data_IF_755846571658
#
_entry.id   IF_755846571658
#
_cell.length_a   1.000
_cell.length_b   1.000
_cell.length_c   1.000
_cell.angle_alpha   90.00
_cell.angle_beta   90.00
_cell.angle_gamma   90.00
#
_symmetry.space_group_name_H-M   'P 1'
#
loop_
_entity.id
_entity.type
_entity.pdbx_description
1 polymer ?
#
# COMPACT_ATOMS: atom_id res chain seq x y z
N UNK A 1 8.38 -7.43 -26.78
CA UNK A 1 7.33 -7.71 -25.89
C UNK A 1 7.18 -6.81 -24.20
N UNK A 2 5.98 -6.94 -23.99
CA UNK A 2 5.00 -6.18 -23.83
C UNK A 2 5.42 -6.28 -22.17
N UNK A 3 6.35 -5.57 -21.74
CA UNK A 3 6.77 -5.25 -20.66
C UNK A 3 5.22 -4.80 -19.36
N UNK A 4 4.39 -5.36 -19.11
CA UNK A 4 4.14 -5.56 -17.73
C UNK A 4 4.53 -5.13 -16.84
N UNK A 5 4.02 -3.15 -16.12
CA UNK A 5 5.15 -3.22 -15.34
C UNK A 5 4.71 -4.24 -14.08
N UNK A 6 5.39 -4.76 -13.21
CA UNK A 6 5.22 -5.81 -12.80
C UNK A 6 5.14 -5.21 -11.37
N UNK A 7 3.93 -5.06 -10.60
CA UNK A 7 3.85 -4.33 -9.80
C UNK A 7 4.44 -4.64 -8.45
N UNK A 8 3.90 -4.09 -6.99
CA UNK A 8 4.98 -4.62 -5.75
C UNK A 8 3.64 -5.53 -5.50
N UNK A 9 3.56 -6.50 -4.77
CA UNK A 9 2.70 -7.38 -4.32
C UNK A 9 2.02 -7.36 -2.69
N UNK A 10 1.18 -7.51 -2.23
CA UNK A 10 0.39 -7.50 -1.02
C UNK A 10 1.01 -8.89 -0.70
N UNK A 11 1.68 -9.07 0.43
CA UNK A 11 2.36 -10.59 0.57
C UNK A 11 1.61 -10.76 2.07
N UNK A 12 1.52 -9.97 3.11
CA UNK A 12 1.06 -10.46 4.22
C UNK A 12 0.16 -9.27 4.98
N UNK A 13 0.11 -9.39 6.36
CA UNK A 13 -0.59 -8.36 7.35
C UNK A 13 0.43 -8.71 8.03
N UNK A 14 0.77 -6.63 8.37
CA UNK A 14 2.11 -6.78 9.23
C UNK A 14 1.57 -6.85 10.80
N UNK A 15 2.05 -7.63 11.53
CA UNK A 15 2.32 -7.98 12.64
C UNK A 15 3.71 -7.42 13.66
N UNK A 16 3.52 -6.78 14.95
CA UNK A 16 4.67 -6.46 15.15
C UNK A 16 5.57 -7.57 15.81
N UNK A 17 5.08 -8.92 15.81
CA UNK A 17 5.66 -10.26 16.12
C UNK A 17 6.59 -10.95 15.05
N UNK A 18 6.04 -10.33 13.63
CA UNK A 18 7.03 -11.00 12.66
C UNK A 18 7.58 -9.28 11.93
N UNK A 19 8.94 -9.53 12.33
CA UNK A 19 9.95 -8.60 11.51
C UNK A 19 9.74 -8.96 9.53
N UNK A 20 9.55 -7.76 9.31
CA UNK A 20 9.48 -7.12 7.88
C UNK A 20 10.98 -7.84 7.42
N UNK A 21 11.13 -8.69 6.34
CA UNK A 21 12.03 -8.89 4.97
C UNK A 21 12.77 -7.89 4.46
N UNK A 22 13.53 -8.42 3.75
CA UNK A 22 14.09 -7.29 2.51
C UNK A 22 12.94 -6.95 1.43
N UNK A 23 12.73 -5.91 0.99
CA UNK A 23 12.67 -5.71 0.71
C UNK A 23 10.82 -5.41 0.80
N UNK A 24 10.73 -5.20 1.83
CA UNK A 24 8.83 -5.20 2.36
C UNK A 24 9.19 -3.90 3.14
N UNK A 25 7.59 -3.52 2.78
CA UNK A 25 7.50 -2.75 3.76
C UNK A 25 5.60 -2.20 4.40
N UNK A 26 5.48 -2.04 5.33
CA UNK A 26 3.96 -1.56 6.15
C UNK A 26 3.57 -0.50 5.46
N UNK A 27 2.52 -0.79 4.87
CA UNK A 27 1.48 -0.05 4.15
C UNK A 27 0.10 0.16 5.14
N UNK A 28 0.23 1.44 5.94
CA UNK A 28 -0.85 1.45 7.02
C UNK A 28 -2.35 1.89 5.72
N UNK A 29 -3.17 1.07 5.87
CA UNK A 29 -4.58 0.99 5.48
C UNK A 29 -5.70 1.85 6.33
N UNK A 30 -5.80 1.69 7.65
CA UNK A 30 -6.46 2.22 8.67
C UNK A 30 -5.97 1.55 10.06
N UNK A 31 -6.75 2.06 11.48
CA UNK A 31 -6.03 2.04 12.57
C UNK A 31 -5.89 0.22 13.08
N UNK A 32 -6.59 -0.39 12.54
CA UNK A 32 -6.84 -1.80 12.21
C UNK A 32 -5.69 -2.95 12.06
N UNK A 33 -5.70 -2.49 10.36
CA UNK A 33 -5.20 -3.10 9.49
C UNK A 33 -4.15 -2.34 8.76
N UNK A 34 -2.84 -3.04 8.81
CA UNK A 34 -1.69 -2.54 8.16
C UNK A 34 -1.19 -3.44 7.36
N UNK A 35 -1.12 -3.56 6.53
CA UNK A 35 -0.81 -4.59 4.77
C UNK A 35 1.04 -4.31 4.78
N UNK A 36 1.90 -5.87 4.64
CA UNK A 36 2.70 -5.68 4.10
C UNK A 36 3.12 -5.63 2.50
N UNK A 37 3.95 -4.79 1.83
CA UNK A 37 3.86 -4.84 0.53
C UNK A 37 5.14 -5.18 0.33
N UNK A 38 5.65 -5.96 -0.64
CA UNK A 38 6.76 -6.27 -1.05
C UNK A 38 7.21 -5.79 -2.82
N UNK A 39 8.09 -5.39 -2.58
CA UNK A 39 9.21 -4.57 -3.87
C UNK A 39 10.15 -5.22 -4.48
N UNK A 40 9.88 -6.81 -4.84
CA UNK A 40 11.24 -7.19 -5.16
C UNK A 40 10.69 -7.40 -6.42
N UNK A 41 9.56 -7.57 -6.69
CA UNK A 41 9.45 -7.84 -8.44
C UNK A 41 9.12 -6.48 -9.27
N UNK A 42 9.25 -5.79 -8.22
CA UNK A 42 9.09 -3.93 -9.16
C UNK A 42 10.33 -3.72 -9.97
N UNK A 43 11.35 -4.07 -9.86
CA UNK A 43 12.39 -3.68 -10.40
C UNK A 43 13.13 -2.04 -9.87
N UNK A 44 12.33 -1.90 -8.84
CA UNK A 44 13.40 -0.69 -8.53
C UNK A 44 14.32 -0.89 -7.77
N UNK A 45 14.64 -1.84 -7.11
CA UNK A 45 16.24 -2.39 -6.84
C UNK A 45 17.03 -3.20 -7.58
N UNK A 46 17.62 -2.69 -8.30
CA UNK A 46 18.71 -3.39 -8.81
C UNK A 46 19.79 -4.43 -8.57
N UNK A 47 19.43 -5.49 -8.25
CA UNK A 47 20.08 -6.07 -7.19
C UNK A 47 21.29 -6.64 -8.34
N UNK A 48 21.34 -6.70 -9.54
CA UNK A 48 22.26 -7.99 -10.72
C UNK A 48 22.35 -6.86 -11.92
N UNK A 49 22.94 -5.54 -11.93
CA UNK A 49 23.88 -5.28 -12.91
C UNK A 49 25.51 -4.91 -12.92
N UNK A 50 25.99 -5.79 -13.55
CA UNK A 50 27.83 -5.81 -14.06
C UNK A 50 27.38 -4.22 -14.13
N UNK A 51 28.41 -3.42 -13.27
CA UNK A 51 28.70 -2.12 -14.30
C UNK A 51 30.03 -2.52 -14.92
N UNK A 52 30.32 -1.88 -16.47
CA UNK A 52 31.51 -2.39 -16.79
C UNK A 52 31.46 -0.72 -17.42
N UNK A 53 32.98 -0.45 -17.93
CA UNK A 53 33.63 0.08 -18.70
C UNK A 53 34.16 1.69 -17.58
N UNK A 54 34.36 2.68 -18.33
CA UNK A 54 35.04 3.95 -18.01
C UNK A 54 34.99 4.25 -16.41
N UNK A 55 33.54 4.34 -16.64
CA UNK A 55 33.09 5.57 -15.11
C UNK A 55 33.22 4.15 -14.21
N UNK A 56 33.90 2.77 -14.47
CA UNK A 56 33.27 1.95 -12.81
C UNK A 56 34.32 2.43 -13.02
N UNK A 57 35.94 1.95 -13.53
CA UNK A 57 36.91 2.46 -13.42
C UNK A 57 37.97 4.01 -12.39
N UNK A 58 36.95 4.78 -13.32
CA UNK A 58 37.11 5.86 -12.52
C UNK A 58 36.40 5.89 -11.41
N UNK A 59 35.49 5.31 -10.78
CA UNK A 59 34.50 5.40 -9.53
C UNK A 59 35.68 4.54 -8.53
N UNK A 60 36.34 3.29 -8.97
CA UNK A 60 37.53 2.86 -8.07
C UNK A 60 38.23 3.22 -8.09
N UNK A 61 38.87 3.88 -8.82
CA UNK A 61 40.09 4.89 -8.51
C UNK A 61 39.94 6.10 -7.37
N UNK A 62 38.67 6.62 -7.55
CA UNK A 62 38.42 7.39 -6.20
C UNK A 62 37.98 6.95 -4.94
N UNK A 63 37.24 6.02 -4.83
CA UNK A 63 37.30 5.06 -4.07
C UNK A 63 38.25 4.60 -3.19
N UNK A 64 39.26 3.88 -4.20
CA UNK A 64 40.82 4.04 -3.71
C UNK A 64 41.54 4.93 -2.57
N UNK A 65 41.85 5.66 -3.68
CA UNK A 65 42.08 7.03 -3.15
C UNK A 65 41.22 7.17 -1.21
N UNK A 66 40.53 7.36 -1.09
CA UNK A 66 39.44 8.07 0.36
C UNK A 66 40.19 7.09 1.41
N UNK A 67 40.83 7.26 2.61
CA UNK A 67 40.85 6.73 3.80
C UNK A 67 39.43 6.44 4.18
N UNK A 68 39.25 5.29 5.18
CA UNK A 68 38.16 4.74 5.66
C UNK A 68 36.88 5.38 6.32
N UNK A 69 37.66 6.87 6.43
CA UNK A 69 37.42 8.12 7.45
C UNK A 69 36.29 8.66 6.38
N UNK A 70 37.09 9.35 5.88
CA UNK A 70 36.56 10.01 4.15
C UNK A 70 35.61 9.20 3.89
N UNK A 71 35.56 7.96 3.40
CA UNK A 71 34.78 7.40 2.27
C UNK A 71 33.07 6.89 2.92
N UNK A 72 33.59 7.25 4.74
CA UNK A 72 32.24 6.84 5.59
C UNK A 72 31.55 8.29 5.50
N UNK A 73 32.19 9.16 5.47
CA UNK A 73 31.39 10.69 5.45
C UNK A 73 31.01 10.91 3.98
N UNK A 74 31.43 10.34 2.59
CA UNK A 74 31.28 11.05 1.38
C UNK A 74 30.32 9.70 0.95
N UNK A 75 29.74 8.67 1.81
CA UNK A 75 28.51 7.90 1.83
C UNK A 75 27.37 8.01 2.80
N UNK A 76 27.46 9.31 3.23
CA UNK A 76 26.32 9.41 4.50
C UNK A 76 25.68 10.88 4.39
N UNK A 77 24.83 10.90 4.01
CA UNK A 77 23.83 12.31 3.81
C UNK A 77 23.31 12.48 4.97
N UNK A 78 22.21 13.26 5.52
CA UNK A 78 21.43 14.12 6.26
C UNK A 78 20.20 14.02 5.96
N UNK A 79 19.37 13.93 7.16
CA UNK A 79 17.78 14.39 5.93
C UNK A 79 17.61 15.76 5.03
N UNK A 80 18.42 16.78 5.65
CA UNK A 80 18.20 18.22 5.31
C UNK A 80 18.81 17.67 3.50
N UNK A 81 19.81 17.19 3.53
CA UNK A 81 20.32 16.94 2.39
C UNK A 81 19.88 16.50 1.25
N UNK A 82 19.00 15.40 1.56
CA UNK A 82 18.44 14.83 0.92
C UNK A 82 16.74 15.54 0.14
N UNK A 83 16.40 16.36 1.46
CA UNK A 83 15.02 16.86 1.00
C UNK A 83 15.83 18.32 -0.03
N UNK A 84 17.05 18.96 0.38
CA UNK A 84 17.18 20.33 -0.47
C UNK A 84 17.85 19.44 -2.03
N UNK A 85 18.33 18.32 -2.03
CA UNK A 85 18.26 17.29 -3.17
C UNK A 85 16.84 17.29 -4.33
N UNK A 86 15.96 16.75 -3.40
CA UNK A 86 14.55 16.51 -3.70
C UNK A 86 13.60 17.38 -4.01
N UNK A 87 13.93 18.54 -3.64
CA UNK A 87 13.55 20.01 -3.72
C UNK A 87 13.64 20.70 -5.12
N UNK A 88 15.15 19.82 -5.20
CA UNK A 88 15.55 20.82 -6.85
C UNK A 88 14.93 19.84 -7.77
N UNK A 89 15.10 18.87 -7.61
CA UNK A 89 15.01 17.65 -8.91
C UNK A 89 13.69 17.20 -9.04
N UNK A 90 12.62 16.87 -8.05
CA UNK A 90 11.20 16.48 -8.08
C UNK A 90 10.05 17.75 -7.81
N UNK A 91 9.65 17.91 -9.08
CA UNK A 91 8.56 19.07 -9.04
C UNK A 91 7.38 18.68 -8.50
N UNK A 92 7.01 17.60 -8.62
CA UNK A 92 5.38 17.50 -7.76
C UNK A 92 6.10 16.93 -6.21
N UNK A 93 5.12 17.98 -5.93
CA UNK A 93 5.01 18.17 -4.15
C UNK A 93 4.81 16.85 -3.22
N UNK A 94 4.07 16.16 -4.48
CA UNK A 94 3.47 14.36 -3.64
C UNK A 94 4.38 13.40 -3.48
N UNK A 95 5.55 13.65 -4.45
CA UNK A 95 6.39 12.45 -4.35
C UNK A 95 7.54 12.98 -3.57
N UNK A 96 7.77 14.48 -3.04
CA UNK A 96 8.63 14.50 -2.18
C UNK A 96 8.13 14.54 -0.62
N UNK A 97 6.77 14.58 -0.22
CA UNK A 97 6.48 13.95 0.58
C UNK A 97 6.50 12.58 0.89
N UNK A 98 6.04 12.10 -0.07
CA UNK A 98 6.12 10.43 0.03
C UNK A 98 7.27 10.25 0.49
N UNK A 99 8.19 10.63 -0.60
CA UNK A 99 9.81 10.15 0.27
C UNK A 99 9.93 10.48 1.39
N UNK A 100 9.73 12.04 1.97
CA UNK A 100 9.87 12.15 3.51
C UNK A 100 9.16 11.09 4.17
N UNK A 101 7.68 10.83 4.44
CA UNK A 101 7.24 9.74 5.13
C UNK A 101 7.84 8.64 5.00
N UNK A 102 8.06 8.27 3.61
CA UNK A 102 8.95 6.83 4.16
C UNK A 102 10.72 7.39 4.82
N UNK A 103 11.04 7.90 4.66
CA UNK A 103 12.40 8.35 5.35
C UNK A 103 11.90 8.15 6.89
N UNK A 104 10.92 8.67 7.85
CA UNK A 104 10.33 8.71 8.94
C UNK A 104 9.79 7.30 9.19
N UNK A 105 9.54 6.58 8.14
CA UNK A 105 9.25 5.24 8.35
C UNK A 105 10.51 4.39 8.61
N UNK A 106 11.33 4.06 7.86
CA UNK A 106 12.72 3.99 8.17
C UNK A 106 13.42 3.75 9.51
N UNK A 107 13.18 5.66 9.82
CA UNK A 107 14.21 6.14 10.82
C UNK A 107 13.68 5.29 11.76
N UNK A 108 11.60 5.57 12.45
CA UNK A 108 11.48 4.75 13.49
C UNK A 108 11.41 3.45 13.68
N UNK A 109 11.57 2.63 12.36
CA UNK A 109 11.20 1.39 12.77
C UNK A 109 12.22 0.20 11.99
N UNK A 110 13.36 0.92 11.40
CA UNK A 110 14.80 0.39 10.77
C UNK A 110 14.64 -0.74 9.39
N UNK A 111 13.46 -0.94 9.35
CA UNK A 111 13.20 -1.95 7.95
C UNK A 111 14.19 -2.25 7.19
N UNK A 112 14.68 -3.11 6.73
CA UNK A 112 15.66 -3.53 5.67
C UNK A 112 15.24 -3.60 3.87
N UNK A 113 14.47 -2.12 3.72
CA UNK A 113 13.57 -2.26 2.69
C UNK A 113 14.42 -1.53 1.60
N UNK A 114 15.11 -0.66 1.77
CA UNK A 114 16.78 -0.39 1.05
C UNK A 114 17.59 -0.69 0.75
N UNK A 115 18.04 -1.76 1.78
CA UNK A 115 19.00 -2.94 1.61
C UNK A 115 19.84 -2.52 -0.06
N UNK A 116 21.41 -1.87 0.41
CA UNK A 116 22.40 -1.67 1.34
C UNK A 116 21.68 -0.14 1.66
N UNK A 117 20.89 0.88 1.48
CA UNK A 117 20.46 2.16 1.77
C UNK A 117 19.89 1.27 3.46
N UNK A 118 20.61 2.32 4.29
CA UNK A 118 19.81 2.20 5.55
C UNK A 118 20.21 3.86 6.48
N UNK A 119 18.56 4.10 6.91
CA UNK A 119 18.83 5.09 7.97
C UNK A 119 19.42 5.01 9.61
N UNK A 120 20.33 5.18 10.09
CA UNK A 120 21.00 5.41 11.12
C UNK A 120 20.02 5.85 12.34
N UNK A 121 20.36 5.75 13.68
CA UNK A 121 19.93 6.03 14.92
C UNK A 121 20.05 7.35 15.31
N UNK A 122 20.71 8.45 14.56
CA UNK A 122 20.96 9.71 14.56
C UNK A 122 20.16 10.64 13.48
N UNK A 123 19.41 9.56 12.33
CA UNK A 123 19.01 9.85 11.53
C UNK A 123 19.53 10.09 10.22
N UNK A 124 21.04 9.68 10.31
CA UNK A 124 21.87 10.00 8.87
C UNK A 124 21.75 8.96 7.83
N UNK A 125 21.57 9.20 6.86
CA UNK A 125 21.72 8.33 5.59
C UNK A 125 22.46 7.75 5.00
N UNK A 126 23.15 6.38 5.22
CA UNK A 126 24.34 5.48 4.52
C UNK A 126 23.58 4.40 3.72
N UNK A 127 25.31 3.74 3.43
CA UNK A 127 24.95 2.40 3.33
C UNK A 127 25.70 1.22 3.85
N UNK A 128 25.22 0.22 4.20
CA UNK A 128 25.84 -0.67 4.54
C UNK A 128 27.21 -1.14 4.69
N UNK A 129 27.91 -1.28 5.77
CA UNK A 129 29.66 -1.37 5.31
C UNK A 129 30.05 -2.70 4.61
N UNK A 130 29.00 -3.87 4.84
CA UNK A 130 29.59 -4.77 4.57
C UNK A 130 29.15 -5.00 2.99
N UNK A 131 28.12 -4.05 2.53
CA UNK A 131 27.58 -4.07 1.27
C UNK A 131 28.29 -3.02 0.20
N UNK A 132 29.37 -2.14 1.01
CA UNK A 132 30.23 -1.11 0.16
C UNK A 132 30.87 -1.45 -1.25
N UNK A 133 30.85 -2.75 -1.19
CA UNK A 133 31.82 -3.26 -2.19
C UNK A 133 30.88 -3.49 -3.26
N UNK A 134 29.38 -3.45 -3.33
CA UNK A 134 28.64 -4.00 -3.84
C UNK A 134 27.78 -2.27 -4.82
N UNK A 135 28.52 -2.64 -6.34
CA UNK A 135 28.61 -1.48 -6.91
C UNK A 135 27.04 -1.67 -7.36
N UNK A 136 25.91 -0.84 -6.59
CA UNK A 136 24.84 -0.87 -7.44
C UNK A 136 24.00 0.51 -7.91
N UNK A 137 24.09 0.67 -9.23
CA UNK A 137 23.78 1.63 -9.84
C UNK A 137 22.31 2.06 -9.44
N UNK A 138 22.32 3.38 -8.70
CA UNK A 138 21.43 3.78 -8.13
C UNK A 138 20.18 4.48 -9.47
N UNK A 139 21.01 5.22 -10.28
CA UNK A 139 20.64 5.71 -10.90
C UNK A 139 19.58 5.78 -11.59
N UNK A 140 19.07 3.87 -12.04
CA UNK A 140 18.20 3.55 -12.66
C UNK A 140 16.71 4.01 -11.55
N UNK A 141 16.81 4.29 -10.82
CA UNK A 141 15.69 4.77 -9.57
C UNK A 141 15.35 6.02 -9.91
N UNK A 142 15.82 6.60 -10.63
CA UNK A 142 15.51 7.92 -10.60
C UNK A 142 15.10 7.93 -12.17
N UNK A 143 15.66 6.83 -13.12
CA UNK A 143 14.87 6.46 -14.66
C UNK A 143 13.65 6.13 -14.34
N UNK A 144 13.54 5.18 -13.24
CA UNK A 144 12.04 4.57 -13.15
C UNK A 144 10.81 5.17 -12.60
N UNK A 145 10.90 6.98 -12.45
CA UNK A 145 10.26 7.48 -11.44
C UNK A 145 8.91 7.85 -12.93
N UNK A 146 7.73 7.41 -11.76
CA UNK A 146 6.58 7.43 -12.58
C UNK A 146 6.37 8.18 -13.41
N UNK A 147 6.53 8.18 -14.62
CA UNK A 147 6.20 9.03 -15.70
C UNK A 147 5.10 10.05 -15.59
N UNK A 148 6.16 11.32 -15.75
CA UNK A 148 5.33 12.89 -15.60
C UNK A 148 4.40 12.61 -16.60
N UNK A 149 3.53 13.51 -16.22
CA UNK A 149 2.39 14.07 -17.74
C UNK A 149 3.06 15.08 -17.65
N UNK A 150 3.80 15.14 -19.59
CA UNK A 150 4.01 16.74 -19.72
C UNK A 150 3.36 17.55 -19.96
N UNK A 151 2.43 17.54 -19.55
CA UNK A 151 1.06 19.10 -19.22
C UNK A 151 1.13 19.28 -17.81
N UNK A 152 1.66 18.75 -16.68
CA UNK A 152 1.46 18.56 -15.33
C UNK A 152 3.36 19.02 -14.26
N UNK A 153 3.38 19.74 -13.69
CA UNK A 153 4.32 19.39 -12.53
C UNK A 153 3.90 18.56 -11.64
N UNK A 154 2.67 17.70 -11.40
CA UNK A 154 2.26 16.70 -10.62
C UNK A 154 2.98 15.10 -11.51
N UNK A 155 3.15 14.17 -10.73
CA UNK A 155 3.27 12.65 -11.50
C UNK A 155 2.05 12.68 -11.44
N UNK A 156 1.91 11.29 -12.08
CA UNK A 156 0.79 10.57 -12.57
C UNK A 156 -0.46 10.20 -11.60
N UNK A 157 0.71 9.38 -10.48
CA UNK A 157 0.43 9.40 -8.99
C UNK A 157 -0.25 10.53 -7.77
N UNK A 158 0.67 11.33 -8.53
CA UNK A 158 -0.35 12.60 -7.80
C UNK A 158 -1.09 13.69 -8.21
N UNK A 159 -1.54 13.09 -9.90
CA UNK A 159 -2.35 14.21 -10.55
C UNK A 159 -3.52 14.13 -9.99
N UNK A 160 -4.73 15.14 -10.37
CA UNK A 160 -6.12 14.55 -10.18
C UNK A 160 -6.70 13.87 -11.27
N UNK A 161 -6.69 14.17 -12.05
CA UNK A 161 -6.60 13.18 -13.72
C UNK A 161 -6.80 11.93 -13.39
N UNK A 162 -6.21 11.33 -12.79
CA UNK A 162 -5.71 9.43 -12.47
C UNK A 162 -6.70 9.18 -11.67
N UNK A 163 -7.14 10.32 -10.87
CA UNK A 163 -8.40 9.83 -9.69
C UNK A 163 -9.75 9.28 -10.03
N UNK A 164 -9.77 10.53 -11.25
CA UNK A 164 -11.54 10.87 -12.00
C UNK A 164 -11.73 9.87 -12.75
N UNK A 165 -11.11 9.50 -13.50
CA UNK A 165 -11.03 8.47 -15.33
C UNK A 165 -11.02 7.48 -15.06
N UNK A 166 -11.38 6.30 -13.77
CA UNK A 166 -11.54 5.12 -13.73
C UNK A 166 -12.68 4.84 -12.69
N UNK A 167 -13.56 4.20 -13.08
CA UNK A 167 -14.70 3.04 -12.65
C UNK A 167 -14.00 2.33 -11.28
N UNK A 168 -13.80 2.27 -10.23
CA UNK A 168 -13.20 1.70 -8.98
C UNK A 168 -12.94 -0.17 -9.47
N UNK A 169 -13.94 -0.62 -10.66
CA UNK A 169 -13.70 -1.78 -10.89
C UNK A 169 -12.98 -2.52 -11.73
N UNK A 170 -11.96 -2.46 -12.43
CA UNK A 170 -10.80 -2.90 -12.40
C UNK A 170 -9.70 -2.41 -11.84
N UNK A 171 -9.35 -1.34 -10.62
CA UNK A 171 -8.16 -1.06 -10.27
C UNK A 171 -7.84 -2.18 -9.04
N UNK A 172 -8.97 -2.51 -8.16
CA UNK A 172 -8.88 -3.28 -7.32
C UNK A 172 -8.81 -4.54 -7.85
N UNK A 173 -8.86 -4.93 -8.92
CA UNK A 173 -8.58 -6.30 -9.25
C UNK A 173 -7.09 -6.67 -9.67
N UNK A 174 -6.34 -5.92 -9.93
CA UNK A 174 -5.13 -5.73 -10.41
C UNK A 174 -4.40 -6.07 -8.75
N UNK A 175 -4.90 -5.13 -7.70
CA UNK A 175 -4.26 -5.43 -6.34
C UNK A 175 -4.72 -6.59 -5.92
N UNK A 176 -6.15 -6.94 -6.24
CA UNK A 176 -6.11 -8.21 -5.60
C UNK A 176 -5.70 -9.54 -6.57
N UNK A 177 -5.43 -9.66 -7.52
CA UNK A 177 -4.90 -10.50 -8.41
C UNK A 177 -3.24 -10.39 -7.85
N UNK A 178 -2.53 -9.07 -7.53
CA UNK A 178 -0.98 -9.46 -6.96
C UNK A 178 -1.00 -9.91 -5.67
N UNK A 179 -2.29 -9.65 -4.57
CA UNK A 179 -2.24 -9.90 -2.95
C UNK A 179 -2.50 -11.38 -3.36
N UNK A 180 -1.63 -11.96 -2.31
CA UNK A 180 -1.71 -13.65 -2.17
C UNK A 180 -2.80 -13.99 -1.17
N UNK A 181 -3.40 -15.56 -0.93
CA UNK A 181 -4.47 -15.83 -0.68
C UNK A 181 -4.28 -15.59 1.05
N UNK A 182 -3.48 -15.58 1.33
CA UNK A 182 -3.57 -15.28 2.99
C UNK A 182 -3.76 -14.04 3.44
N UNK A 183 -3.44 -12.81 2.76
CA UNK A 183 -3.81 -11.21 2.70
C UNK A 183 -5.31 -11.67 2.18
N UNK A 184 -5.81 -12.14 1.44
CA UNK A 184 -7.23 -12.37 0.83
C UNK A 184 -8.50 -12.23 1.98
N UNK A 185 -7.88 -13.44 2.68
CA UNK A 185 -8.71 -13.74 3.60
C UNK A 185 -8.75 -12.95 5.25
N UNK A 186 -7.46 -11.98 5.23
CA UNK A 186 -7.39 -11.19 6.18
C UNK A 186 -8.64 -9.54 6.12
N UNK A 187 -8.14 -9.55 5.02
CA UNK A 187 -9.18 -8.65 4.22
C UNK A 187 -10.26 -8.49 4.02
N UNK A 188 -10.57 -10.16 4.21
CA UNK A 188 -12.39 -10.25 3.98
C UNK A 188 -12.54 -10.32 5.38
N UNK A 189 -12.15 -10.22 6.45
CA UNK A 189 -12.83 -10.21 7.91
C UNK A 189 -13.00 -8.69 8.29
N UNK A 190 -14.39 -8.53 8.83
CA UNK A 190 -15.63 -7.46 8.91
C UNK A 190 -15.68 -8.01 10.54
N UNK A 191 -15.15 -6.66 11.04
CA UNK A 191 -15.29 -7.01 12.70
C UNK A 191 -16.86 -6.46 13.00
N UNK A 192 -17.13 -7.04 13.59
CA UNK A 192 -18.90 -7.03 14.04
C UNK A 192 -19.15 -6.21 14.55
N UNK A 193 -18.71 -5.61 15.20
CA UNK A 193 -18.82 -4.27 15.87
C UNK A 193 -18.60 -2.49 15.60
N UNK A 194 -17.73 -2.67 14.29
CA UNK A 194 -17.85 -2.01 12.57
C UNK A 194 -18.84 -2.23 11.99
N UNK A 195 -19.18 -3.22 12.04
CA UNK A 195 -20.33 -3.62 10.83
C UNK A 195 -21.36 -2.94 11.60
N UNK A 196 -21.71 -3.53 12.82
CA UNK A 196 -23.02 -3.07 13.91
C UNK A 196 -23.13 -1.60 13.72
N UNK A 197 -21.78 -1.02 14.16
CA UNK A 197 -21.78 0.75 13.82
C UNK A 197 -22.00 1.17 12.38
N UNK A 198 -21.64 0.35 11.66
CA UNK A 198 -22.23 1.03 10.20
C UNK A 198 -23.45 0.66 9.97
N UNK A 199 -24.12 -0.35 10.05
CA UNK A 199 -25.43 -0.83 10.13
C UNK A 199 -26.31 0.50 10.67
N UNK A 200 -26.03 0.46 12.09
CA UNK A 200 -26.87 1.74 12.79
C UNK A 200 -26.93 2.80 12.70
N UNK A 201 -25.90 3.51 11.49
CA UNK A 201 -25.66 4.65 11.43
C UNK A 201 -26.20 4.90 9.70
N UNK A 202 -26.22 3.39 9.30
CA UNK A 202 -27.22 3.37 8.24
C UNK A 202 -28.93 3.47 8.03
N UNK A 203 -28.68 2.42 9.11
CA UNK A 203 -30.65 2.60 9.20
C UNK A 203 -30.95 4.01 9.57
N UNK A 204 -30.18 4.46 10.87
CA UNK A 204 -30.85 5.84 11.40
C UNK A 204 -30.68 6.78 10.23
N UNK A 205 -29.49 7.08 9.02
CA UNK A 205 -30.17 8.08 7.96
C UNK A 205 -30.99 7.65 7.14
N UNK A 206 -31.20 6.41 6.93
CA UNK A 206 -32.44 5.88 6.02
C UNK A 206 -33.81 5.27 6.49
N UNK A 207 -34.27 5.89 7.37
CA UNK A 207 -35.56 5.08 8.27
C UNK A 207 -36.67 6.06 7.67
N UNK A 208 -36.58 6.94 7.10
CA UNK A 208 -37.58 7.57 5.77
C UNK A 208 -38.10 7.14 4.62
N UNK A 209 -36.85 6.11 4.51
CA UNK A 209 -36.96 5.77 2.84
C UNK A 209 -37.25 3.97 3.08
N UNK A 210 -38.28 3.68 3.86
CA UNK A 210 -39.29 2.45 4.20
C UNK A 210 -39.64 1.61 3.05
N UNK A 211 -38.57 1.71 1.68
CA UNK A 211 -38.80 0.46 0.23
C UNK A 211 -37.62 -0.40 1.00
N UNK A 212 -36.62 -0.30 1.26
CA UNK A 212 -35.43 -1.05 1.15
C UNK A 212 -34.86 -2.01 2.11
N UNK A 213 -36.14 -2.34 3.20
CA UNK A 213 -35.70 -3.29 4.09
C UNK A 213 -35.52 -4.96 3.36
N UNK A 214 -35.88 -5.10 2.54
CA UNK A 214 -35.93 -5.93 1.41
C UNK A 214 -34.36 -6.48 1.33
N UNK A 215 -33.37 -5.29 0.95
CA UNK A 215 -32.54 -5.49 0.25
C UNK A 215 -31.40 -5.99 1.34
N UNK A 216 -31.60 -5.61 2.29
CA UNK A 216 -30.50 -6.08 3.61
C UNK A 216 -30.63 -7.59 4.13
N UNK A 217 -31.61 -8.02 3.69
CA UNK A 217 -32.15 -9.51 3.96
C UNK A 217 -31.67 -10.89 3.41
N UNK A 218 -31.89 -10.12 2.10
CA UNK A 218 -31.53 -10.72 0.82
C UNK A 218 -30.06 -10.55 0.53
N UNK A 219 -29.07 -9.69 0.74
CA UNK A 219 -27.54 -9.65 1.02
C UNK A 219 -27.10 -10.72 1.53
N UNK A 220 -27.65 -11.32 2.99
CA UNK A 220 -27.11 -11.97 4.09
C UNK A 220 -27.54 -13.82 3.60
N UNK A 221 -29.24 -13.80 3.15
CA UNK A 221 -29.50 -14.88 3.52
C UNK A 221 -29.38 -16.07 2.57
N UNK A 222 -29.39 -15.31 1.03
CA UNK A 222 -29.99 -15.86 0.07
C UNK A 222 -31.41 -16.63 -0.33
N UNK A 223 -32.16 -16.45 0.78
CA UNK A 223 -33.77 -16.74 0.77
C UNK A 223 -34.44 -16.31 1.96
N UNK A 224 -35.51 -15.23 1.66
CA UNK A 224 -37.00 -15.12 2.13
C UNK A 224 -37.30 -14.12 1.70
N UNK A 225 -38.36 -15.14 1.26
CA UNK A 225 -40.23 -14.79 0.92
C UNK A 225 -40.47 -13.53 2.03
N UNK A 226 -40.99 -12.60 1.17
CA UNK A 226 -41.80 -11.53 1.60
C UNK A 226 -42.85 -11.75 3.55
N UNK A 227 -42.51 -11.42 4.32
CA UNK A 227 -44.10 -10.91 5.49
C UNK A 227 -43.36 -10.32 6.69
N UNK A 228 -43.52 -9.21 6.74
CA UNK A 228 -43.72 -8.27 7.87
C UNK A 228 -42.31 -7.43 8.04
N UNK A 229 -42.34 -5.97 7.67
CA UNK A 229 -40.94 -5.32 7.36
C UNK A 229 -40.61 -4.70 8.61
N UNK A 230 -41.13 -4.89 10.13
CA UNK A 230 -40.29 -4.58 11.16
C UNK A 230 -39.76 -5.29 11.90
N UNK A 231 -40.66 -6.78 12.36
CA UNK A 231 -39.92 -7.42 12.65
C UNK A 231 -39.23 -8.17 12.17
N UNK A 232 -38.61 -8.14 11.02
CA UNK A 232 -37.23 -8.36 10.72
C UNK A 232 -35.94 -7.71 11.27
N UNK A 233 -36.14 -6.79 11.04
CA UNK A 233 -34.81 -5.68 11.60
C UNK A 233 -34.57 -5.98 13.24
N UNK A 234 -35.48 -6.03 13.82
CA UNK A 234 -35.66 -7.04 15.32
C UNK A 234 -35.02 -8.08 15.32
N UNK A 235 -35.72 -9.06 14.68
CA UNK A 235 -35.14 -10.58 14.51
C UNK A 235 -33.43 -10.46 13.69
N UNK A 236 -33.35 -9.53 12.66
CA UNK A 236 -31.82 -9.66 12.66
C UNK A 236 -30.96 -8.94 13.46
N UNK A 237 -31.05 -7.70 14.19
CA UNK A 237 -30.84 -7.46 15.24
C UNK A 237 -30.25 -8.46 16.29
N UNK A 238 -31.29 -8.75 16.86
CA UNK A 238 -31.41 -9.99 17.82
C UNK A 238 -30.64 -11.67 17.26
N UNK A 239 -30.53 -11.76 15.84
CA UNK A 239 -30.02 -13.29 15.12
C UNK A 239 -28.64 -12.96 15.45
N UNK A 240 -28.06 -11.01 14.88
CA UNK A 240 -27.05 -10.88 14.90
C UNK A 240 -26.16 -10.82 16.23
N UNK A 241 -27.48 -10.33 17.24
CA UNK A 241 -26.62 -10.66 18.46
C UNK A 241 -26.18 -11.56 19.04
N UNK A 242 -27.49 -12.74 18.75
CA UNK A 242 -27.23 -14.16 19.40
C UNK A 242 -26.37 -15.16 18.62
N UNK A 243 -25.68 -14.85 17.64
CA UNK A 243 -25.09 -15.94 16.67
C UNK A 243 -23.53 -15.57 16.40
N UNK A 244 -23.11 -14.49 17.07
CA UNK A 244 -21.55 -14.23 16.43
C UNK A 244 -20.48 -14.43 17.59
N UNK A 245 -20.34 -15.57 18.38
CA UNK A 245 -19.95 -16.17 19.52
C UNK A 245 -18.25 -15.59 18.84
N UNK A 246 -17.88 -15.74 17.04
CA UNK A 246 -16.86 -15.02 17.06
C UNK A 246 -17.29 -14.06 16.36
N UNK A 247 -15.80 -12.46 17.49
CA UNK A 247 -16.03 -10.99 17.00
C UNK A 247 -16.31 -10.63 15.62
N UNK A 248 -16.03 -11.72 14.22
CA UNK A 248 -15.96 -10.70 13.20
C UNK A 248 -16.38 -11.91 12.01
N UNK A 249 -16.48 -11.13 10.96
CA UNK A 249 -17.38 -12.16 9.82
C UNK A 249 -16.63 -11.71 8.88
N UNK A 250 -16.49 -13.53 8.34
CA UNK A 250 -15.25 -13.92 7.22
C UNK A 250 -16.14 -13.79 5.74
N UNK A 251 -15.60 -12.91 4.93
CA UNK A 251 -16.10 -12.98 3.35
C UNK A 251 -15.74 -14.07 2.78
N UNK A 252 -16.50 -14.48 1.54
CA UNK A 252 -15.91 -15.28 0.89
C UNK A 252 -14.78 -14.56 -0.30
N UNK A 253 -13.06 -15.48 -0.44
CA UNK A 253 -12.34 -14.57 -1.10
C UNK A 253 -12.40 -14.96 -2.63
N UNK A 254 -13.74 -15.18 -3.45
CA UNK A 254 -13.56 -15.61 -4.76
C UNK A 254 -13.67 -13.69 -5.26
N UNK A 255 -12.93 -13.39 -6.46
CA UNK A 255 -12.92 -12.57 -6.62
C UNK A 255 -14.64 -12.28 -7.42
N UNK A 256 -15.41 -13.08 -8.29
CA UNK A 256 -16.56 -13.15 -8.54
C UNK A 256 -17.37 -12.10 -7.34
N UNK A 257 -17.88 -13.06 -6.49
CA UNK A 257 -18.08 -12.17 -4.80
C UNK A 257 -17.85 -11.13 -4.96
N UNK A 258 -16.91 -10.79 -4.50
CA UNK A 258 -15.55 -9.73 -4.29
C UNK A 258 -16.25 -8.41 -5.30
N UNK A 259 -16.48 -9.05 -6.64
CA UNK A 259 -16.94 -8.01 -7.27
C UNK A 259 -18.19 -7.61 -7.68
N UNK A 260 -19.12 -8.75 -7.23
CA UNK A 260 -20.49 -8.48 -6.69
C UNK A 260 -21.03 -7.37 -5.40
N UNK A 261 -19.88 -7.86 -4.69
CA UNK A 261 -20.64 -6.81 -3.43
C UNK A 261 -19.40 -5.66 -3.93
N UNK A 262 -18.68 -5.21 -3.82
CA UNK A 262 -18.27 -3.92 -5.24
C UNK A 262 -19.10 -3.31 -5.77
N UNK A 263 -19.68 -3.70 -6.65
CA UNK A 263 -20.47 -3.18 -7.58
C UNK A 263 -21.58 -2.83 -7.07
N UNK A 264 -21.88 -3.51 -5.57
CA UNK A 264 -23.05 -2.62 -4.57
C UNK A 264 -23.07 -1.72 -4.00
N UNK A 265 -22.07 -1.75 -3.79
CA UNK A 265 -21.52 -0.25 -2.88
C UNK A 265 -21.08 0.99 -3.77
N UNK A 266 -20.68 0.20 -5.00
CA UNK A 266 -20.60 1.58 -5.72
C UNK A 266 -21.05 2.54 -6.14
N UNK A 267 -22.37 3.31 -5.66
CA UNK A 267 -23.29 4.11 -6.03
C UNK A 267 -22.67 5.11 -4.53
N UNK A 268 -22.88 4.20 -3.40
CA UNK A 268 -22.25 5.26 -2.09
C UNK A 268 -20.88 5.18 -1.88
N UNK A 269 -20.00 4.76 -2.45
CA UNK A 269 -18.70 5.00 -2.61
C UNK A 269 -18.05 6.12 -4.07
N UNK A 270 -19.37 6.39 -4.51
CA UNK A 270 -19.37 7.62 -5.71
C UNK A 270 -20.05 8.78 -5.36
N UNK A 271 -20.24 8.54 -3.81
CA UNK A 271 -21.43 9.46 -3.68
C UNK A 271 -22.24 10.00 -3.92
N UNK A 272 -23.49 9.02 -4.66
CA UNK A 272 -24.21 9.05 -5.76
C UNK A 272 -25.72 8.31 -4.59
#
# INVERSE_FOLDING_TARGET
MNNKEKLPKLVDVYRPSKPLGRRQLPLVVDENLTLVMDVKSSGIICDNQLLRGKELEDFACKWLVLSPQELRNALQITKSELMHVLNQNVPCVGCRRSVERLYFQLFKFGHPTLDPLMVKSDGTITIKEDKQAYQCPLAKLIENQPKRNKKSVRCLLHSLDSQRSRPLTPVWRDVWDCMKPDCKKDVCIIEASSLHSTLETYLRKNIDSVGNAELNLYLVSGRARTYERKRICLLFVFWYQTLFTDKHIHLQTKTDYITKLISRAEPELLGR
#
